data_IF_264569808010
#
_entry.id   IF_264569808010
#
_cell.length_a   1.000
_cell.length_b   1.000
_cell.length_c   1.000
_cell.angle_alpha   90.00
_cell.angle_beta   90.00
_cell.angle_gamma   90.00
#
_symmetry.space_group_name_H-M   'P 1'
#
loop_
_entity.id
_entity.type
_entity.pdbx_description
1 polymer ?
#
# COMPACT_ATOMS: atom_id res chain seq x y z
N UNK A 1 -1.31 -39.12 13.72
CA UNK A 1 -1.11 -39.66 12.47
C UNK A 1 -0.46 -38.60 11.46
N UNK A 2 1.00 -38.40 11.25
CA UNK A 2 1.61 -37.68 10.44
C UNK A 2 1.79 -38.01 9.69
N UNK A 3 2.18 -38.12 8.40
CA UNK A 3 3.30 -37.84 7.32
C UNK A 3 2.62 -38.27 6.15
N UNK A 4 3.03 -36.97 4.96
CA UNK A 4 3.16 -37.10 3.65
C UNK A 4 1.43 -37.35 2.85
N UNK A 5 1.39 -35.84 2.23
CA UNK A 5 1.62 -35.55 0.93
C UNK A 5 1.80 -34.20 0.81
N UNK A 6 2.65 -33.54 0.00
CA UNK A 6 3.21 -33.91 -0.83
C UNK A 6 3.04 -32.18 -1.86
N UNK A 7 4.26 -31.65 -1.81
CA UNK A 7 4.44 -30.66 -3.15
C UNK A 7 3.31 -29.80 -4.00
N UNK A 8 3.27 -28.51 -3.72
CA UNK A 8 2.88 -26.97 -4.69
C UNK A 8 3.21 -25.91 -3.57
N UNK A 9 4.20 -25.44 -3.49
CA UNK A 9 4.98 -24.81 -4.00
C UNK A 9 4.00 -24.00 -5.95
N UNK A 10 3.64 -22.86 -4.62
CA UNK A 10 3.61 -22.14 -6.02
C UNK A 10 3.72 -20.55 -5.36
N UNK A 11 5.06 -20.51 -4.83
CA UNK A 11 5.49 -19.05 -4.56
C UNK A 11 5.04 -18.47 -5.75
N UNK A 12 4.06 -17.37 -5.52
CA UNK A 12 4.13 -16.26 -6.80
C UNK A 12 5.75 -15.89 -7.14
N UNK A 13 5.68 -16.03 -8.66
CA UNK A 13 6.88 -15.57 -9.34
C UNK A 13 7.15 -13.93 -8.53
N UNK A 14 6.32 -13.53 -8.28
CA UNK A 14 6.60 -11.91 -8.08
C UNK A 14 8.13 -11.72 -7.32
N UNK A 15 8.09 -12.38 -6.20
CA UNK A 15 9.23 -12.47 -5.32
C UNK A 15 11.01 -12.59 -5.63
N UNK A 16 11.10 -13.10 -7.13
CA UNK A 16 12.88 -12.96 -7.79
C UNK A 16 13.25 -12.36 -8.06
N UNK A 17 12.63 -10.96 -8.45
CA UNK A 17 13.52 -10.22 -9.12
C UNK A 17 13.76 -8.59 -7.90
N UNK A 18 14.40 -9.08 -7.22
CA UNK A 18 15.36 -8.08 -6.30
C UNK A 18 16.70 -8.62 -5.38
N UNK A 19 16.76 -9.87 -5.61
CA UNK A 19 18.01 -11.06 -5.03
C UNK A 19 18.87 -11.16 -5.89
N UNK A 20 18.94 -10.96 -6.65
CA UNK A 20 19.82 -11.20 -7.75
C UNK A 20 21.41 -9.78 -7.67
N UNK A 21 21.38 -8.78 -6.72
CA UNK A 21 21.88 -7.70 -6.52
C UNK A 21 22.75 -7.56 -5.00
N UNK A 22 22.97 -8.70 -4.73
CA UNK A 22 23.30 -8.25 -2.94
C UNK A 22 24.88 -9.13 -3.15
N UNK A 23 25.26 -9.55 -4.05
CA UNK A 23 26.94 -10.04 -3.74
C UNK A 23 28.24 -9.35 -4.60
N UNK A 24 27.28 -8.04 -4.70
CA UNK A 24 28.99 -7.03 -5.22
C UNK A 24 29.18 -5.77 -4.87
N UNK A 25 28.95 -5.38 -3.71
CA UNK A 25 29.45 -3.83 -2.88
C UNK A 25 29.91 -3.74 -1.92
N UNK A 26 31.17 -4.02 -1.51
CA UNK A 26 32.30 -3.98 -0.30
C UNK A 26 31.94 -2.40 -0.12
N UNK A 27 31.49 -1.89 0.30
CA UNK A 27 31.12 -0.36 0.45
C UNK A 27 31.12 0.16 1.77
N UNK A 28 32.11 1.19 2.35
CA UNK A 28 32.19 1.39 3.44
C UNK A 28 31.51 2.75 3.38
N UNK A 29 30.62 2.97 4.90
CA UNK A 29 29.44 3.73 5.41
C UNK A 29 29.88 4.89 4.62
N UNK A 30 29.44 5.56 3.36
CA UNK A 30 29.13 6.74 3.36
C UNK A 30 27.74 6.83 2.67
N UNK A 31 26.92 6.90 3.67
CA UNK A 31 25.69 7.14 3.06
C UNK A 31 25.27 8.51 2.22
N UNK A 32 25.27 8.47 0.97
CA UNK A 32 25.22 9.13 0.30
C UNK A 32 23.29 8.87 0.17
N UNK A 33 22.62 9.56 1.18
CA UNK A 33 21.44 10.10 0.69
C UNK A 33 21.03 10.51 -0.74
N UNK A 34 20.67 9.37 -1.59
CA UNK A 34 20.41 9.76 -2.72
C UNK A 34 19.05 10.30 -2.85
N UNK A 35 18.93 11.40 -2.87
CA UNK A 35 17.54 12.05 -3.40
C UNK A 35 17.21 12.33 -4.53
N UNK A 36 16.08 10.81 -4.54
CA UNK A 36 15.15 10.90 -5.51
C UNK A 36 14.43 12.44 -5.77
N UNK A 37 14.88 13.16 -6.65
CA UNK A 37 13.98 14.08 -7.26
C UNK A 37 12.44 13.58 -7.79
N UNK A 38 11.95 12.60 -7.27
CA UNK A 38 10.76 12.53 -7.98
C UNK A 38 9.71 13.59 -7.92
N UNK A 39 9.51 13.96 -9.49
CA UNK A 39 8.51 14.98 -9.97
C UNK A 39 7.03 14.57 -9.12
N UNK A 40 6.54 15.46 -8.83
CA UNK A 40 5.04 15.26 -7.71
C UNK A 40 4.17 14.60 -9.21
N UNK A 41 4.72 15.20 -10.38
CA UNK A 41 3.44 14.40 -11.92
C UNK A 41 4.18 12.65 -12.13
N UNK A 42 5.62 12.53 -11.81
CA UNK A 42 5.80 11.07 -11.62
C UNK A 42 5.11 10.43 -11.11
N UNK A 43 4.84 10.91 -9.31
CA UNK A 43 4.37 10.17 -8.17
C UNK A 43 2.90 9.92 -8.33
N UNK A 44 2.19 11.10 -9.01
CA UNK A 44 1.07 11.02 -9.64
C UNK A 44 0.38 9.82 -10.51
N UNK A 45 1.41 9.65 -11.93
CA UNK A 45 1.46 8.66 -12.57
C UNK A 45 1.42 7.05 -12.03
N UNK A 46 2.73 7.31 -10.49
CA UNK A 46 2.70 5.83 -9.89
C UNK A 46 1.47 5.39 -9.44
N UNK A 47 0.61 6.39 -8.19
CA UNK A 47 -0.39 6.85 -7.61
C UNK A 47 -1.89 6.60 -8.61
N UNK A 48 -1.72 6.64 -9.62
CA UNK A 48 -2.96 6.19 -10.44
C UNK A 48 -2.73 4.77 -11.24
N UNK A 49 -1.66 4.38 -10.93
CA UNK A 49 -1.52 2.58 -11.34
C UNK A 49 -2.55 1.98 -10.50
N UNK A 50 -3.00 1.38 -11.35
CA UNK A 50 -3.81 -0.13 -10.73
C UNK A 50 -2.63 -1.44 -9.76
N UNK A 51 -1.84 -1.79 -10.72
CA UNK A 51 -1.23 -2.38 -10.12
C UNK A 51 -0.71 -2.12 -8.34
N UNK A 52 -0.05 -0.72 -7.90
CA UNK A 52 0.01 0.05 -7.35
C UNK A 52 -1.05 -0.08 -6.01
N UNK A 53 -2.33 0.16 -6.47
CA UNK A 53 -3.47 0.58 -5.65
C UNK A 53 -4.27 -0.37 -5.45
N UNK A 54 -3.93 -1.87 -6.17
CA UNK A 54 -4.40 -3.20 -5.67
C UNK A 54 -3.13 -3.76 -4.91
N UNK A 55 -1.83 -3.39 -4.72
CA UNK A 55 -1.28 -3.67 -3.84
C UNK A 55 -1.43 -3.81 -2.11
N UNK A 56 -1.67 -2.00 -2.77
CA UNK A 56 -1.86 -1.27 -0.97
C UNK A 56 -3.26 -2.23 -0.47
N UNK A 57 -3.80 -2.16 -1.41
CA UNK A 57 -5.29 -2.99 -0.68
C UNK A 57 -5.01 -4.53 -0.12
N UNK A 58 -4.24 -4.97 -0.94
CA UNK A 58 -3.89 -6.44 -0.15
C UNK A 58 -3.38 -5.88 1.38
N UNK A 59 -2.02 -4.90 1.20
CA UNK A 59 -1.66 -4.77 2.87
C UNK A 59 -2.33 -4.46 3.73
N UNK A 60 -3.12 -3.88 3.19
CA UNK A 60 -4.39 -3.26 3.97
C UNK A 60 -5.50 -4.76 4.57
N UNK A 61 -5.68 -6.10 3.50
CA UNK A 61 -6.21 -6.49 4.10
C UNK A 61 -5.68 -7.82 4.84
N UNK A 62 -4.68 -8.06 4.64
CA UNK A 62 -3.61 -8.37 5.36
C UNK A 62 -3.41 -7.87 7.07
N UNK A 63 -3.23 -6.89 6.62
CA UNK A 63 -3.30 -5.91 8.43
C UNK A 63 -4.67 -6.33 9.27
N UNK A 64 -5.36 -6.25 8.33
CA UNK A 64 -6.73 -6.61 9.01
C UNK A 64 -7.19 -7.88 9.27
N UNK A 65 -6.50 -8.70 8.41
CA UNK A 65 -6.89 -10.48 8.79
C UNK A 65 -5.62 -10.26 9.91
N UNK A 66 -4.55 -9.64 10.11
CA UNK A 66 -3.57 -10.36 11.15
C UNK A 66 -4.07 -9.58 12.34
N UNK A 67 -5.37 -8.75 12.07
CA UNK A 67 -5.91 -7.76 13.50
C UNK A 67 -6.85 -8.48 14.15
N UNK A 68 -7.30 -9.45 13.30
CA UNK A 68 -8.66 -10.63 13.47
C UNK A 68 -8.06 -11.84 14.10
N UNK A 69 -6.72 -12.22 13.93
CA UNK A 69 -6.38 -13.37 13.60
C UNK A 69 -5.40 -13.58 15.96
N UNK A 70 -4.84 -12.00 16.03
CA UNK A 70 -4.52 -11.67 17.11
C UNK A 70 -6.03 -11.83 18.24
N UNK A 71 -6.84 -11.08 17.68
CA UNK A 71 -8.15 -10.87 18.43
C UNK A 71 -8.83 -12.24 18.68
N UNK A 72 -9.17 -13.31 17.79
CA UNK A 72 -9.91 -14.06 17.82
C UNK A 72 -9.20 -15.58 18.06
N UNK A 73 -7.81 -15.62 18.15
CA UNK A 73 -6.95 -17.38 18.07
C UNK A 73 -6.20 -17.20 19.68
N UNK A 74 -6.04 -17.89 20.11
CA UNK A 74 -5.45 -18.76 21.15
C UNK A 74 -3.75 -19.38 20.15
N UNK A 75 -2.73 -18.12 19.42
CA UNK A 75 -2.16 -18.33 18.50
C UNK A 75 -0.54 -18.67 19.82
N UNK A 76 -0.03 -19.51 19.29
CA UNK A 76 1.30 -19.53 20.03
C UNK A 76 1.97 -18.32 19.71
N UNK A 77 2.08 -18.16 21.09
CA UNK A 77 3.48 -16.96 21.72
C UNK A 77 4.33 -16.11 20.88
N UNK A 78 5.15 -17.68 20.23
CA UNK A 78 5.95 -17.09 19.00
C UNK A 78 5.17 -17.17 18.01
N UNK A 79 4.48 -17.39 17.08
CA UNK A 79 3.66 -16.70 16.25
C UNK A 79 3.02 -15.30 16.34
N UNK A 80 2.08 -15.43 17.66
CA UNK A 80 1.58 -14.20 18.29
C UNK A 80 2.52 -12.94 18.12
N UNK A 81 4.20 -12.88 18.71
CA UNK A 81 5.02 -11.97 18.34
C UNK A 81 5.47 -11.21 16.94
N UNK A 82 5.51 -12.66 16.16
CA UNK A 82 5.67 -12.45 14.91
C UNK A 82 4.54 -11.46 13.91
N UNK A 83 3.37 -12.21 14.15
CA UNK A 83 2.45 -11.31 13.43
C UNK A 83 2.00 -9.96 14.30
N UNK A 84 2.37 -9.94 15.30
CA UNK A 84 2.63 -8.41 16.11
C UNK A 84 3.31 -7.45 15.35
N UNK A 85 4.61 -8.11 14.91
CA UNK A 85 5.85 -7.28 14.40
C UNK A 85 5.49 -7.00 13.22
N UNK A 86 4.59 -7.41 12.29
CA UNK A 86 4.15 -7.00 10.88
C UNK A 86 3.22 -6.47 10.99
N UNK A 87 2.11 -6.87 11.99
CA UNK A 87 1.03 -5.87 12.06
C UNK A 87 1.50 -4.07 12.35
N UNK A 88 2.75 -4.23 13.12
CA UNK A 88 3.15 -3.08 13.51
C UNK A 88 3.82 -2.29 12.13
N UNK A 89 5.11 -3.17 11.37
CA UNK A 89 5.20 -2.54 10.12
C UNK A 89 4.51 -2.23 8.96
N UNK A 90 3.14 -3.09 8.87
CA UNK A 90 2.27 -2.45 8.20
C UNK A 90 1.31 -1.36 8.32
N UNK A 91 1.31 -1.25 9.50
CA UNK A 91 0.57 0.23 10.23
C UNK A 91 1.29 1.43 9.51
N UNK A 92 2.20 2.13 9.68
CA UNK A 92 2.78 3.34 8.38
C UNK A 92 1.96 3.27 7.49
N UNK A 93 2.05 1.94 6.28
CA UNK A 93 1.78 2.42 4.87
C UNK A 93 0.51 1.85 5.37
N UNK A 94 -0.85 1.16 5.99
CA UNK A 94 -2.09 1.50 5.77
C UNK A 94 -2.56 2.69 6.08
N UNK A 95 -1.88 2.86 7.13
CA UNK A 95 -2.76 4.74 7.86
C UNK A 95 -2.46 5.88 6.69
N UNK A 96 -1.26 5.66 5.58
CA UNK A 96 -0.89 6.87 4.66
C UNK A 96 -1.78 6.50 3.89
N UNK A 97 -2.16 5.47 3.15
CA UNK A 97 -3.02 4.80 2.44
C UNK A 97 -4.67 5.24 2.65
N UNK A 98 -4.82 5.04 3.55
CA UNK A 98 -6.33 5.69 3.89
C UNK A 98 -6.26 7.19 4.04
N UNK A 99 -5.26 8.08 4.20
CA UNK A 99 -5.13 9.44 4.76
C UNK A 99 -5.17 9.88 2.76
N UNK A 100 -4.35 9.28 2.03
CA UNK A 100 -4.20 9.26 0.55
C UNK A 100 -5.81 9.44 -0.15
N UNK A 101 -6.48 8.31 0.25
CA UNK A 101 -7.92 8.24 -0.10
C UNK A 101 -9.17 9.21 0.07
N UNK A 102 -8.75 9.45 1.58
CA UNK A 102 -9.92 10.22 2.16
C UNK A 102 -9.53 11.54 1.29
N UNK A 103 -7.98 12.42 1.23
CA UNK A 103 -8.10 13.47 0.65
C UNK A 103 -8.24 13.35 -0.62
N UNK A 104 -8.24 12.27 -1.47
CA UNK A 104 -8.69 11.75 -2.70
C UNK A 104 -10.35 12.28 -2.52
N UNK A 105 -10.94 12.08 -1.56
CA UNK A 105 -12.54 11.63 -1.96
C UNK A 105 -12.84 13.21 -1.26
N UNK A 106 -12.44 13.92 -0.49
CA UNK A 106 -12.58 15.25 -0.33
C UNK A 106 -12.42 16.32 -1.24
N UNK A 107 -10.90 16.21 -2.06
CA UNK A 107 -11.05 16.82 -3.62
C UNK A 107 -12.14 16.49 -4.16
N UNK A 108 -12.88 15.25 -4.93
CA UNK A 108 -14.13 14.93 -5.67
C UNK A 108 -14.71 15.97 -5.25
N UNK A 109 -15.37 15.64 -3.91
CA UNK A 109 -16.36 16.55 -3.22
C UNK A 109 -16.47 17.95 -3.44
N UNK A 110 -15.38 18.76 -3.40
CA UNK A 110 -15.12 19.78 -3.36
C UNK A 110 -15.25 20.10 -4.91
N UNK A 111 -14.83 19.45 -6.10
CA UNK A 111 -14.87 19.52 -7.08
C UNK A 111 -16.36 19.62 -7.78
N UNK A 112 -17.36 18.84 -7.39
CA UNK A 112 -18.58 18.57 -7.15
C UNK A 112 -18.99 20.02 -6.68
N UNK A 113 -19.27 20.31 -5.82
CA UNK A 113 -19.65 21.39 -5.21
C UNK A 113 -19.13 22.88 -5.79
N UNK A 114 -18.05 22.90 -6.69
CA UNK A 114 -17.69 23.38 -7.35
C UNK A 114 -18.75 23.92 -8.41
N UNK A 115 -18.62 22.80 -9.37
CA UNK A 115 -19.29 22.25 -10.72
C UNK A 115 -20.71 22.57 -10.17
N UNK A 116 -21.54 22.13 -9.44
CA UNK A 116 -23.15 22.74 -8.84
C UNK A 116 -23.13 23.88 -8.78
N UNK A 117 -22.18 24.62 -8.12
CA UNK A 117 -22.58 26.12 -7.70
C UNK A 117 -22.03 27.18 -9.44
N UNK A 118 -20.96 26.42 -10.15
CA UNK A 118 -21.16 27.08 -11.23
C UNK A 118 -22.27 27.22 -12.43
N UNK A 119 -23.10 26.22 -12.40
CA UNK A 119 -23.83 25.98 -13.12
C UNK A 119 -25.10 26.73 -12.70
N UNK A 120 -24.87 27.23 -11.56
CA UNK A 120 -25.93 28.14 -10.86
C UNK A 120 -26.03 29.40 -10.87
N UNK A 121 -24.42 29.83 -11.18
CA UNK A 121 -24.08 31.07 -11.59
C UNK A 121 -23.80 31.04 -13.66
N UNK A 122 -24.15 30.20 -14.31
CA UNK A 122 -24.71 30.42 -15.89
C UNK A 122 -26.20 30.51 -15.69
N UNK A 123 -26.78 31.63 -15.63
CA UNK A 123 -28.20 31.23 -15.99
C UNK A 123 -28.03 31.13 -17.61
N UNK A 124 -28.76 29.82 -18.12
CA UNK A 124 -28.15 30.45 -19.42
C UNK A 124 -28.96 31.96 -20.16
N UNK A 125 -27.90 33.00 -20.74
CA UNK A 125 -27.86 33.85 -21.22
C UNK A 125 -28.07 33.22 -22.85
N UNK A 126 -29.19 33.29 -23.18
CA UNK A 126 -30.35 32.92 -24.40
C UNK A 126 -29.46 32.98 -25.78
N UNK A 127 -29.67 31.70 -26.53
CA UNK A 127 -30.06 31.99 -27.82
C UNK A 127 -28.35 32.06 -28.63
#
# INVERSE_FOLDING_TARGET
DCVTLGLLMIRSPSHLMLNSLCHSCRSRTVTSARTFHTSPRALGKLWDSVPLQAYLQTLEQEYERIGSLLSTCSVNKFKEKDLSLRRAELFPLVQAFQQIQEAKKQIQELEKMCTGMLFVRIPAVAL
#
